data_IF_056799619627
#
_entry.id   IF_056799619627
#
_cell.length_a   1.000
_cell.length_b   1.000
_cell.length_c   1.000
_cell.angle_alpha   90.00
_cell.angle_beta   90.00
_cell.angle_gamma   90.00
#
_symmetry.space_group_name_H-M   'P 1'
#
loop_
_entity.id
_entity.type
_entity.pdbx_description
1 polymer ?
#
# COMPACT_ATOMS: atom_id res chain seq x y z
N UNK A 1 5.89 -57.43 17.56
CA UNK A 1 7.09 -56.75 17.00
C UNK A 1 7.13 -56.18 15.42
N UNK A 2 6.34 -56.33 14.21
CA UNK A 2 5.87 -55.91 13.34
C UNK A 2 4.96 -54.68 13.57
N UNK A 3 4.03 -54.88 14.13
CA UNK A 3 3.17 -53.77 14.76
C UNK A 3 3.75 -51.96 14.93
N UNK A 4 4.71 -52.25 15.84
CA UNK A 4 5.64 -51.08 15.93
C UNK A 4 6.07 -50.02 15.14
N UNK A 5 6.67 -51.31 13.86
CA UNK A 5 7.33 -50.98 12.76
C UNK A 5 6.33 -49.88 12.27
N UNK A 6 5.26 -50.89 11.67
CA UNK A 6 4.11 -49.99 10.94
C UNK A 6 3.87 -48.83 11.71
N UNK A 7 3.62 -48.98 12.95
CA UNK A 7 3.07 -47.67 13.76
C UNK A 7 4.47 -46.57 13.51
N UNK A 8 5.71 -46.91 13.46
CA UNK A 8 6.19 -45.71 13.42
C UNK A 8 6.72 -45.27 11.92
N UNK A 9 6.69 -46.18 11.22
CA UNK A 9 6.46 -45.83 9.49
C UNK A 9 5.76 -44.71 9.08
N UNK A 10 3.97 -45.08 9.72
CA UNK A 10 2.92 -44.16 9.72
C UNK A 10 3.30 -42.65 10.52
N UNK A 11 3.82 -42.74 11.20
CA UNK A 11 3.61 -41.79 12.19
C UNK A 11 4.95 -40.84 11.52
N UNK A 12 6.00 -41.33 10.67
CA UNK A 12 7.23 -40.76 9.76
C UNK A 12 6.41 -40.18 8.55
N UNK A 13 5.85 -40.79 7.90
CA UNK A 13 4.54 -40.47 6.85
C UNK A 13 4.50 -39.49 7.41
N UNK A 14 3.19 -39.06 8.12
CA UNK A 14 2.38 -38.45 8.39
C UNK A 14 3.37 -37.30 8.60
N UNK A 15 4.09 -37.08 9.45
CA UNK A 15 5.16 -35.66 9.62
C UNK A 15 5.80 -35.43 8.71
N UNK A 16 6.36 -36.41 7.86
CA UNK A 16 6.84 -36.17 6.07
C UNK A 16 5.79 -35.21 5.21
N UNK A 17 4.32 -35.70 5.12
CA UNK A 17 3.15 -35.13 4.57
C UNK A 17 3.10 -33.72 5.01
N UNK A 18 3.03 -33.60 6.50
CA UNK A 18 2.63 -32.19 7.42
C UNK A 18 3.88 -31.13 6.89
N UNK A 19 5.02 -31.63 7.06
CA UNK A 19 6.02 -30.47 6.65
C UNK A 19 5.99 -29.67 5.39
N UNK A 20 5.57 -30.98 4.24
CA UNK A 20 5.42 -31.19 2.83
C UNK A 20 3.81 -29.80 2.31
N UNK A 21 2.81 -29.98 3.21
CA UNK A 21 1.62 -29.32 3.08
C UNK A 21 2.23 -27.82 3.62
N UNK A 22 3.19 -27.82 5.06
CA UNK A 22 3.61 -25.97 5.51
C UNK A 22 3.94 -25.31 4.50
N UNK A 23 5.14 -26.40 3.95
CA UNK A 23 5.94 -25.62 2.77
C UNK A 23 5.39 -25.05 2.13
N UNK A 24 4.32 -26.18 1.25
CA UNK A 24 3.40 -25.08 0.00
C UNK A 24 2.82 -24.28 0.32
N UNK A 25 1.97 -24.49 1.58
CA UNK A 25 0.88 -23.23 2.32
C UNK A 25 1.71 -21.88 2.48
N UNK A 26 3.21 -22.07 2.93
CA UNK A 26 4.26 -20.84 2.95
C UNK A 26 4.78 -20.41 1.87
N UNK A 27 4.65 -21.05 0.86
CA UNK A 27 5.01 -21.07 -0.50
C UNK A 27 3.52 -20.18 -1.12
N UNK A 28 2.57 -20.68 -0.88
CA UNK A 28 1.15 -19.57 -1.58
C UNK A 28 0.87 -18.50 -0.94
N UNK A 29 1.39 -18.30 0.31
CA UNK A 29 0.83 -16.87 1.06
C UNK A 29 2.30 -16.33 0.34
N UNK A 30 3.38 -16.69 0.60
CA UNK A 30 4.38 -15.77 -0.38
C UNK A 30 4.29 -15.20 -1.52
N UNK A 31 3.67 -16.20 -2.16
CA UNK A 31 3.57 -15.76 -3.93
C UNK A 31 2.11 -14.97 -3.84
N UNK A 32 1.13 -14.99 -3.06
CA UNK A 32 0.08 -14.16 -3.23
C UNK A 32 0.41 -12.74 -2.27
N UNK A 33 1.22 -12.63 -1.35
CA UNK A 33 1.76 -11.67 -0.72
C UNK A 33 3.01 -10.51 -1.86
N UNK A 34 3.35 -11.67 -3.02
CA UNK A 34 4.14 -10.46 -3.91
C UNK A 34 2.95 -10.26 -4.87
N UNK A 35 1.98 -10.36 -5.41
CA UNK A 35 1.40 -10.40 -6.06
C UNK A 35 0.72 -8.87 -5.60
N UNK A 36 -0.23 -8.95 -4.58
CA UNK A 36 -0.91 -7.63 -3.57
C UNK A 36 0.56 -6.59 -3.59
N UNK A 37 1.55 -7.10 -3.08
CA UNK A 37 2.64 -5.57 -3.48
C UNK A 37 2.47 -5.19 -5.09
N UNK A 38 2.80 -5.73 -5.76
CA UNK A 38 2.94 -5.52 -7.45
C UNK A 38 1.50 -4.48 -7.42
N UNK A 39 0.53 -5.61 -6.86
CA UNK A 39 -0.81 -4.60 -7.68
C UNK A 39 -0.95 -3.16 -6.61
N UNK A 40 -0.38 -2.97 -5.40
CA UNK A 40 -0.38 -2.40 -4.54
C UNK A 40 0.73 -1.19 -5.34
N UNK A 41 1.87 -1.42 -5.59
CA UNK A 41 2.78 -0.54 -6.46
C UNK A 41 1.87 0.13 -7.69
N UNK A 42 1.80 -0.59 -8.60
CA UNK A 42 0.65 -0.58 -9.55
C UNK A 42 -0.39 0.71 -9.16
N UNK A 43 -1.62 0.33 -8.07
CA UNK A 43 -2.29 1.45 -7.58
C UNK A 43 -1.66 3.05 -7.23
N UNK A 44 -0.21 2.51 -6.54
CA UNK A 44 0.29 3.61 -6.22
C UNK A 44 0.68 4.95 -7.13
N UNK A 45 1.49 4.04 -8.35
CA UNK A 45 1.47 4.77 -9.50
C UNK A 45 0.92 5.46 -10.56
N UNK A 46 -0.40 4.59 -10.43
CA UNK A 46 -1.89 5.99 -11.17
C UNK A 46 -2.28 6.74 -9.88
N UNK A 47 -2.54 6.26 -9.03
CA UNK A 47 -2.72 7.40 -8.12
C UNK A 47 -2.03 8.80 -8.19
N UNK A 48 -1.14 8.72 -8.31
CA UNK A 48 0.05 9.75 -8.84
C UNK A 48 0.26 10.05 -9.90
N UNK A 49 -0.16 9.50 -10.74
CA UNK A 49 -0.80 9.88 -12.35
C UNK A 49 -1.53 10.96 -11.76
N UNK A 50 -2.75 10.11 -11.35
CA UNK A 50 -3.85 11.17 -11.18
C UNK A 50 -4.25 11.95 -10.47
N UNK A 51 -3.15 12.32 -9.86
CA UNK A 51 -2.73 13.65 -8.54
C UNK A 51 -1.90 14.64 -9.67
N UNK A 52 -1.00 13.97 -10.54
CA UNK A 52 -0.34 15.08 -10.99
C UNK A 52 -0.83 15.84 -12.11
N UNK A 53 -2.20 15.08 -12.80
CA UNK A 53 -2.83 15.44 -13.86
C UNK A 53 -3.55 16.51 -13.08
N UNK A 54 -4.72 16.63 -11.82
CA UNK A 54 -5.56 17.42 -11.13
C UNK A 54 -4.53 18.50 -10.72
N UNK A 55 -3.45 18.34 -10.30
CA UNK A 55 -2.37 19.25 -9.72
C UNK A 55 -2.03 20.42 -11.19
N UNK A 56 -1.78 19.77 -12.32
CA UNK A 56 -1.69 20.61 -13.73
C UNK A 56 -2.91 21.59 -13.88
N UNK A 57 -4.12 21.24 -13.94
CA UNK A 57 -5.47 21.16 -14.03
C UNK A 57 -5.82 22.41 -13.10
N UNK A 58 -5.54 22.33 -11.85
CA UNK A 58 -6.16 22.99 -10.96
C UNK A 58 -4.78 24.40 -11.03
N UNK A 59 -3.33 24.10 -11.46
CA UNK A 59 -3.40 26.00 -11.59
C UNK A 59 -3.22 25.86 -13.03
N UNK A 60 -3.96 25.52 -14.01
CA UNK A 60 -4.12 25.96 -15.18
C UNK A 60 -5.44 26.69 -15.10
N UNK A 61 -6.36 26.38 -14.14
CA UNK A 61 -7.71 27.42 -14.13
C UNK A 61 -7.34 28.20 -13.32
N UNK A 62 -6.70 28.26 -12.20
CA UNK A 62 -6.13 29.86 -11.78
C UNK A 62 -5.63 30.55 -12.44
N UNK A 63 -4.69 30.02 -13.37
CA UNK A 63 -4.11 31.07 -14.34
C UNK A 63 -4.83 31.65 -15.10
N UNK A 64 -5.98 30.84 -15.76
CA UNK A 64 -6.88 31.27 -16.45
C UNK A 64 -8.13 32.12 -15.62
N UNK A 65 -8.11 32.00 -14.44
CA UNK A 65 -9.51 32.63 -14.04
C UNK A 65 -9.06 34.23 -13.60
N UNK A 66 -9.80 35.10 -14.05
CA UNK A 66 -10.05 36.40 -13.41
C UNK A 66 -11.18 37.06 -12.91
N UNK A 67 -11.31 38.48 -12.08
CA UNK A 67 -12.32 38.30 -11.77
C UNK A 67 -12.66 39.61 -12.56
N UNK A 68 -14.21 40.36 -12.29
CA UNK A 68 -14.61 41.35 -13.17
C UNK A 68 -13.63 42.49 -13.81
N UNK A 69 -12.28 42.77 -12.51
CA UNK A 69 -11.85 43.93 -13.08
C UNK A 69 -10.31 43.44 -13.58
N UNK A 70 -10.16 41.95 -13.95
CA UNK A 70 -9.32 41.99 -14.67
C UNK A 70 -8.03 40.98 -13.92
N UNK A 71 -8.67 41.20 -12.69
CA UNK A 71 -6.95 40.56 -11.90
C UNK A 71 -7.02 39.16 -11.30
N UNK A 72 -5.77 38.25 -11.16
CA UNK A 72 -6.09 37.09 -10.93
C UNK A 72 -6.64 36.45 -9.64
N UNK A 73 -7.07 35.72 -9.78
CA UNK A 73 -7.59 34.81 -8.38
C UNK A 73 -6.09 34.31 -7.90
N UNK A 74 -5.89 34.40 -6.88
CA UNK A 74 -4.87 33.33 -5.84
C UNK A 74 -4.91 32.41 -5.64
N UNK A 75 -4.19 31.14 -5.59
CA UNK A 75 -4.63 29.75 -5.09
C UNK A 75 -4.81 29.94 -3.26
N UNK A 76 -3.72 30.41 -2.85
CA UNK A 76 -3.69 30.99 -1.43
C UNK A 76 -4.98 31.64 -0.71
N UNK A 77 -5.80 32.30 -1.58
CA UNK A 77 -7.38 32.69 -1.19
C UNK A 77 -8.27 32.22 -1.31
N UNK A 78 -7.96 31.63 -2.58
CA UNK A 78 -9.34 31.23 -3.12
C UNK A 78 -8.93 29.18 -3.27
N UNK A 79 -10.39 28.47 -2.99
CA UNK A 79 -10.23 27.22 -3.57
C UNK A 79 -11.21 26.50 -4.32
N UNK A 80 -11.44 25.85 -5.51
CA UNK A 80 -11.92 24.85 -6.21
C UNK A 80 -12.74 23.79 -5.62
N UNK A 81 -14.36 23.98 -5.05
CA UNK A 81 -14.83 23.09 -5.15
C UNK A 81 -15.45 22.26 -5.90
N UNK A 82 -15.69 21.20 -5.70
CA UNK A 82 -17.14 20.32 -6.42
C UNK A 82 -18.66 20.57 -5.42
N UNK A 83 -19.45 20.28 -6.28
CA UNK A 83 -20.99 20.81 -5.41
C UNK A 83 -21.50 19.49 -5.61
N UNK A 84 -22.22 18.63 -5.43
CA UNK A 84 -23.00 17.46 -5.48
C UNK A 84 -23.04 16.89 -6.73
N UNK A 85 -23.77 18.28 -7.63
CA UNK A 85 -24.31 18.41 -9.17
C UNK A 85 -22.87 18.09 -9.96
N UNK A 86 -22.16 18.15 -9.55
CA UNK A 86 -20.47 18.04 -10.41
C UNK A 86 -20.16 19.80 -10.34
N UNK A 87 -21.05 20.65 -10.60
CA UNK A 87 -20.31 22.05 -10.94
C UNK A 87 -19.47 22.53 -10.05
N UNK A 88 -18.54 23.03 -10.41
CA UNK A 88 -17.15 23.58 -9.66
C UNK A 88 -17.65 25.02 -9.28
N UNK A 89 -17.13 25.24 -8.08
CA UNK A 89 -17.44 26.84 -7.31
C UNK A 89 -16.27 27.02 -6.90
N UNK A 90 -15.81 28.14 -7.37
CA UNK A 90 -14.87 29.11 -6.05
C UNK A 90 -15.20 29.88 -4.91
N UNK A 91 -14.46 28.82 -4.11
CA UNK A 91 -14.84 29.16 -2.46
C UNK A 91 -13.63 30.01 -1.46
N UNK A 92 -13.82 30.93 -1.25
CA UNK A 92 -12.93 31.87 -0.68
C UNK A 92 -12.43 31.13 0.88
N UNK A 93 -10.96 30.55 1.28
CA UNK A 93 -10.45 29.94 2.09
C UNK A 93 -10.37 31.21 3.32
N UNK A 94 -11.52 30.64 4.20
CA UNK A 94 -11.29 30.55 5.29
C UNK A 94 -9.56 31.13 6.48
N UNK A 95 -9.20 32.06 6.47
CA UNK A 95 -7.77 32.20 7.06
C UNK A 95 -6.47 31.90 6.27
N UNK A 96 -5.09 32.81 6.33
CA UNK A 96 -3.99 32.78 5.31
C UNK A 96 -3.21 31.59 6.08
N UNK A 97 -3.92 30.68 7.07
CA UNK A 97 -3.23 29.42 7.85
C UNK A 97 -3.20 28.02 6.91
N UNK A 98 -4.29 28.13 6.30
CA UNK A 98 -4.44 26.80 5.70
C UNK A 98 -3.98 26.56 4.66
N UNK A 99 -2.39 26.44 4.06
CA UNK A 99 -2.26 25.96 2.59
C UNK A 99 -2.76 24.07 2.89
N UNK A 100 -3.86 24.05 2.46
CA UNK A 100 -4.06 22.40 1.65
C UNK A 100 -3.41 22.83 0.42
N UNK A 101 -2.23 22.68 1.09
CA UNK A 101 -1.41 21.98 -0.15
C UNK A 101 -1.73 21.21 -0.66
N UNK A 102 -1.46 20.67 -2.10
CA UNK A 102 -2.99 19.78 -3.02
C UNK A 102 -1.70 18.59 -2.38
N UNK A 103 -0.40 18.75 -2.18
CA UNK A 103 -0.30 17.43 -1.22
C UNK A 103 -0.46 17.10 -0.17
N UNK A 104 -1.35 17.68 0.66
CA UNK A 104 -1.58 17.33 2.34
C UNK A 104 -2.86 16.83 2.54
N UNK A 105 -3.32 15.71 1.40
CA UNK A 105 -4.09 14.87 1.58
C UNK A 105 -3.49 13.38 1.98
N UNK A 106 -2.22 13.58 2.83
CA UNK A 106 -1.66 12.34 2.94
C UNK A 106 -1.28 12.30 4.38
N UNK A 107 -2.42 12.13 5.66
CA UNK A 107 -2.29 11.98 6.77
C UNK A 107 -1.53 10.46 6.23
N UNK A 108 -0.23 10.65 6.77
CA UNK A 108 0.37 9.24 6.46
C UNK A 108 -0.31 8.73 8.24
N UNK A 109 -1.27 8.05 8.02
CA UNK A 109 -1.61 7.18 9.04
C UNK A 109 -0.53 5.96 9.08
N UNK A 110 0.84 6.10 10.01
CA UNK A 110 1.90 4.94 10.14
C UNK A 110 3.03 5.00 9.08
N UNK A 111 3.84 5.89 9.63
CA UNK A 111 5.58 5.81 9.05
C UNK A 111 5.78 5.29 10.13
N UNK A 112 5.80 4.19 10.71
CA UNK A 112 6.48 2.85 11.59
C UNK A 112 5.85 1.19 10.92
N UNK A 113 6.66 0.98 9.60
CA UNK A 113 6.99 -0.20 9.89
C UNK A 113 8.01 -0.59 8.75
N UNK A 114 8.19 0.48 8.24
CA UNK A 114 9.26 0.17 6.93
C UNK A 114 11.24 -0.50 7.54
N UNK A 115 10.82 -0.82 9.03
CA UNK A 115 12.32 -1.47 9.17
C UNK A 115 11.98 -2.60 9.57
N UNK A 116 10.92 -3.65 9.82
CA UNK A 116 11.11 -4.80 10.79
C UNK A 116 10.41 -5.74 9.51
N UNK A 117 10.65 -6.22 8.93
CA UNK A 117 10.75 -7.57 8.44
C UNK A 117 11.45 -8.08 7.34
N UNK A 118 12.66 -7.52 7.52
CA UNK A 118 13.99 -8.58 6.22
C UNK A 118 14.07 -9.57 7.30
N UNK A 119 13.29 -10.22 7.97
CA UNK A 119 13.59 -11.82 7.88
C UNK A 119 14.33 -12.51 7.32
N UNK A 120 15.53 -12.27 7.19
CA UNK A 120 16.35 -13.79 6.68
C UNK A 120 15.22 -14.79 7.25
N UNK A 121 14.35 -15.43 6.19
CA UNK A 121 13.87 -16.87 6.85
C UNK A 121 15.06 -17.67 7.57
N UNK A 122 15.20 -18.02 8.80
CA UNK A 122 16.12 -18.99 8.94
C UNK A 122 16.17 -19.89 8.15
N UNK A 123 17.49 -20.39 7.23
CA UNK A 123 17.88 -21.19 6.36
C UNK A 123 17.74 -22.21 7.58
N UNK A 124 16.61 -23.41 7.79
CA UNK A 124 16.83 -24.33 8.78
C UNK A 124 17.26 -25.48 8.22
N UNK A 125 18.71 -25.39 8.64
CA UNK A 125 19.63 -26.39 8.97
C UNK A 125 19.58 -27.21 9.46
N UNK A 126 18.45 -28.09 9.72
CA UNK A 126 18.14 -29.36 10.22
C UNK A 126 19.32 -29.86 10.61
N UNK A 127 19.65 -29.67 12.17
CA UNK A 127 20.83 -30.57 12.87
C UNK A 127 20.53 -31.65 13.00
N UNK A 128 20.39 -33.81 11.96
CA UNK A 128 19.98 -34.15 11.79
C UNK A 128 21.35 -34.81 13.39
N UNK A 129 20.66 -34.75 14.75
CA UNK A 129 21.03 -35.49 15.87
C UNK A 129 21.39 -36.38 15.78
N UNK A 130 21.51 -37.55 15.32
CA UNK A 130 22.01 -38.96 15.88
C UNK A 130 22.02 -39.03 17.05
N UNK A 131 20.76 -39.80 17.60
CA UNK A 131 20.73 -40.40 19.00
C UNK A 131 20.70 -41.51 18.83
N UNK A 132 21.67 -42.56 19.46
CA UNK A 132 21.86 -43.51 19.83
C UNK A 132 20.37 -44.33 20.02
#
# INVERSE_FOLDING_TARGET
MLYQLVAAQNCRKRKLDQILHLADEVKAIQSRKNDLYKEYEYLNLERNRIKNKFSLLYRHIFQSLRDPDGNPYSPHEYSLQQSADGSILLVPRSSPGHSVDPNSGNKQRGKDDAKQHMLLIPSYTSPCLFQR
#
